data_IF_519573815573
#
_entry.id   IF_519573815573
#
_cell.length_a   1.000
_cell.length_b   1.000
_cell.length_c   1.000
_cell.angle_alpha   90.00
_cell.angle_beta   90.00
_cell.angle_gamma   90.00
#
_symmetry.space_group_name_H-M   'P 1'
#
loop_
_entity.id
_entity.type
_entity.pdbx_description
1 polymer ?
#
# COMPACT_ATOMS: atom_id res chain seq x y z
N UNK A 1 -12.37 5.08 19.49
CA UNK A 1 -11.55 5.41 19.66
C UNK A 1 -10.68 6.17 20.80
N UNK A 2 -9.61 5.37 20.67
CA UNK A 2 -8.78 6.12 22.22
C UNK A 2 -8.27 7.69 21.70
N UNK A 3 -8.63 8.51 22.84
CA UNK A 3 -7.91 9.52 22.99
C UNK A 3 -6.70 10.55 21.94
N UNK A 4 -5.80 9.62 22.10
CA UNK A 4 -5.01 9.44 21.54
C UNK A 4 -4.99 9.83 20.28
N UNK A 5 -5.82 8.65 19.47
CA UNK A 5 -6.28 8.95 17.86
C UNK A 5 -6.64 9.52 17.39
N UNK A 6 -7.59 10.58 18.36
CA UNK A 6 -8.05 11.59 18.02
C UNK A 6 -7.59 12.86 17.84
N UNK A 7 -6.44 12.87 18.49
CA UNK A 7 -5.36 13.69 18.80
C UNK A 7 -4.43 13.72 17.40
N UNK A 8 -3.64 12.27 16.99
CA UNK A 8 -3.05 12.05 15.90
C UNK A 8 -3.73 12.11 14.70
N UNK A 9 -5.24 12.01 14.77
CA UNK A 9 -5.70 12.68 13.49
C UNK A 9 -5.33 14.11 13.28
N UNK A 10 -6.09 14.79 14.42
CA UNK A 10 -6.04 16.03 14.16
C UNK A 10 -4.92 16.83 13.94
N UNK A 11 -3.64 16.06 14.46
CA UNK A 11 -2.37 16.75 13.91
C UNK A 11 -2.32 16.91 12.64
N UNK A 12 -2.64 15.59 11.85
CA UNK A 12 -2.47 15.03 10.89
C UNK A 12 -3.18 15.87 10.16
N UNK A 13 -4.55 16.30 10.26
CA UNK A 13 -5.74 17.36 9.74
C UNK A 13 -4.93 18.48 9.61
N UNK A 14 -4.34 18.97 10.89
CA UNK A 14 -3.66 20.52 10.89
C UNK A 14 -2.58 20.50 9.97
N UNK A 15 -1.90 19.48 9.63
CA UNK A 15 -0.49 19.03 9.02
C UNK A 15 -1.50 19.38 7.25
N UNK A 16 -2.78 19.03 6.94
CA UNK A 16 -2.96 18.60 5.62
C UNK A 16 -3.54 20.25 5.25
N UNK A 17 -4.27 21.11 6.45
CA UNK A 17 -5.20 22.01 6.20
C UNK A 17 -3.90 23.47 6.38
N UNK A 18 -2.36 23.09 6.40
CA UNK A 18 -1.34 24.17 7.32
C UNK A 18 -1.85 24.91 8.23
N UNK A 19 -2.78 24.27 8.85
CA UNK A 19 -3.13 25.18 10.30
C UNK A 19 -2.11 24.70 11.38
N UNK A 20 -2.69 25.41 12.31
CA UNK A 20 -1.63 25.37 13.86
C UNK A 20 -2.85 25.11 14.78
N UNK A 21 -1.94 24.26 15.84
CA UNK A 21 -2.80 23.77 16.82
C UNK A 21 -2.62 24.70 17.97
N UNK A 22 -4.11 24.79 19.18
CA UNK A 22 -3.84 25.71 19.90
C UNK A 22 -4.29 25.32 21.15
N UNK A 23 -3.66 26.02 22.58
CA UNK A 23 -3.13 25.30 23.52
C UNK A 23 -4.01 24.25 24.60
N UNK A 24 -4.94 24.02 24.31
CA UNK A 24 -5.90 23.64 25.49
C UNK A 24 -5.79 22.01 25.36
N UNK A 25 -4.79 21.56 24.71
CA UNK A 25 -5.28 19.76 24.50
C UNK A 25 -4.07 19.27 25.34
N UNK A 26 -4.69 18.59 26.54
CA UNK A 26 -3.17 17.22 27.08
C UNK A 26 -3.18 16.29 25.58
N UNK A 27 -1.59 16.16 25.64
CA UNK A 27 -1.20 15.53 24.82
C UNK A 27 -0.45 14.25 25.54
N UNK A 28 -0.50 13.64 25.26
CA UNK A 28 0.64 12.30 25.41
C UNK A 28 1.63 12.23 24.50
N UNK A 29 2.76 12.40 24.93
CA UNK A 29 3.61 12.87 23.27
C UNK A 29 4.20 11.31 23.63
N UNK A 30 4.15 10.27 24.33
CA UNK A 30 4.82 8.97 23.93
C UNK A 30 3.83 7.94 23.09
N UNK A 31 2.82 8.37 22.91
CA UNK A 31 1.49 7.59 22.31
C UNK A 31 1.78 8.45 20.50
N UNK A 32 1.67 9.91 21.02
CA UNK A 32 1.93 10.57 19.50
C UNK A 32 3.32 9.95 18.82
N UNK A 33 4.08 10.09 19.49
CA UNK A 33 5.96 9.21 19.01
C UNK A 33 5.68 8.00 18.22
N UNK A 34 4.72 7.32 19.24
CA UNK A 34 4.67 5.51 18.91
C UNK A 34 3.78 5.29 17.74
N UNK A 35 2.42 6.22 17.19
CA UNK A 35 2.15 6.36 16.29
C UNK A 35 2.75 7.14 14.98
N UNK A 36 3.12 7.94 15.43
CA UNK A 36 3.93 8.80 14.20
C UNK A 36 4.88 8.01 13.59
N UNK A 37 5.79 7.44 14.36
CA UNK A 37 6.62 6.05 14.09
C UNK A 37 5.89 5.22 13.18
N UNK A 38 5.16 3.96 13.61
CA UNK A 38 4.22 3.12 13.39
C UNK A 38 3.84 3.38 11.79
N UNK A 39 3.48 4.66 11.49
CA UNK A 39 2.68 5.39 10.64
C UNK A 39 3.94 6.23 9.08
N UNK A 40 5.02 6.22 9.98
CA UNK A 40 6.06 7.18 9.41
C UNK A 40 5.77 8.22 8.92
N UNK A 41 5.00 9.35 9.70
CA UNK A 41 4.50 10.79 9.44
C UNK A 41 5.08 11.33 10.34
N UNK A 42 6.40 11.41 11.33
CA UNK A 42 7.34 12.18 12.25
C UNK A 42 7.32 13.76 11.71
N UNK A 43 7.91 13.27 10.44
CA UNK A 43 8.12 14.72 9.68
C UNK A 43 7.11 15.64 9.53
N UNK A 44 5.82 14.96 9.04
CA UNK A 44 4.64 16.05 9.31
C UNK A 44 3.86 16.59 10.38
N UNK A 45 4.36 15.86 11.45
CA UNK A 45 3.64 15.64 13.13
C UNK A 45 4.84 17.36 13.45
N UNK A 46 6.59 16.84 13.33
CA UNK A 46 7.24 18.01 13.09
C UNK A 46 6.45 19.29 12.62
N UNK A 47 6.50 19.63 11.74
CA UNK A 47 6.03 20.52 10.60
C UNK A 47 4.86 21.14 11.19
N UNK A 48 3.70 20.44 11.78
CA UNK A 48 2.48 21.00 12.50
C UNK A 48 3.14 21.47 14.16
N UNK A 49 3.83 20.93 14.86
CA UNK A 49 4.16 21.36 16.00
C UNK A 49 4.97 22.49 16.04
N UNK A 50 5.97 22.42 15.45
CA UNK A 50 7.10 23.75 14.92
C UNK A 50 6.12 24.77 14.80
N UNK A 51 5.12 24.55 14.09
CA UNK A 51 4.43 25.96 13.74
C UNK A 51 3.32 26.01 14.85
N UNK A 52 3.19 25.05 15.68
CA UNK A 52 1.94 25.76 17.17
C UNK A 52 2.42 26.10 18.17
N UNK A 53 1.28 26.49 19.00
CA UNK A 53 2.07 27.34 20.24
C UNK A 53 1.16 26.05 20.99
N UNK A 54 1.71 25.05 21.07
CA UNK A 54 2.28 23.98 22.30
C UNK A 54 3.55 23.90 23.31
N UNK A 55 3.17 23.64 24.18
CA UNK A 55 4.16 23.13 25.08
C UNK A 55 4.74 21.80 24.87
N UNK A 56 5.91 21.53 23.49
CA UNK A 56 6.11 20.46 23.63
C UNK A 56 7.37 19.89 24.14
N UNK A 57 7.33 18.75 24.64
CA UNK A 57 8.94 18.29 25.37
C UNK A 57 10.24 18.63 24.37
N UNK A 58 11.19 19.13 24.95
CA UNK A 58 12.40 19.15 24.34
C UNK A 58 13.23 17.96 23.34
N UNK A 59 13.09 16.96 24.44
CA UNK A 59 13.11 15.51 23.46
C UNK A 59 12.23 15.19 22.56
N UNK A 60 10.98 15.70 22.91
CA UNK A 60 10.08 14.73 21.51
C UNK A 60 10.36 16.00 20.61
N UNK A 61 10.66 17.15 20.43
CA UNK A 61 10.88 18.11 19.25
C UNK A 61 12.36 17.78 18.43
N UNK A 62 13.28 17.77 19.28
CA UNK A 62 14.47 17.03 19.28
C UNK A 62 14.43 15.64 18.09
N UNK A 63 14.11 14.54 18.58
CA UNK A 63 13.50 13.89 17.85
C UNK A 63 12.67 13.97 16.65
N UNK A 64 11.16 14.61 16.78
CA UNK A 64 10.65 14.63 15.71
C UNK A 64 11.95 15.65 14.48
N UNK A 65 12.76 16.30 14.62
CA UNK A 65 13.87 16.96 14.11
C UNK A 65 14.39 16.30 13.53
N UNK A 66 15.26 15.37 14.16
CA UNK A 66 16.11 14.46 13.49
C UNK A 66 15.46 13.67 12.48
N UNK A 67 13.63 13.28 12.88
CA UNK A 67 13.44 12.27 11.49
C UNK A 67 12.61 13.04 10.44
N UNK A 68 12.39 14.41 10.67
CA UNK A 68 11.95 15.96 9.39
C UNK A 68 13.45 15.51 8.47
N UNK A 69 14.65 15.85 9.24
CA UNK A 69 15.90 16.55 8.51
C UNK A 69 16.24 14.48 7.25
N UNK A 70 15.76 13.15 8.19
CA UNK A 70 15.75 11.88 7.64
C UNK A 70 14.84 12.08 6.46
N UNK A 71 14.01 11.72 6.78
CA UNK A 71 12.96 12.02 5.45
C UNK A 71 12.85 13.13 4.36
N UNK A 72 13.16 13.98 4.83
CA UNK A 72 13.47 15.17 3.80
C UNK A 72 14.60 14.46 2.88
N UNK A 73 16.23 14.00 3.44
CA UNK A 73 16.64 13.49 2.85
C UNK A 73 16.90 12.60 2.08
N UNK A 74 15.85 11.69 2.52
CA UNK A 74 15.59 10.42 1.33
C UNK A 74 14.56 10.75 0.58
N UNK A 75 13.61 11.80 0.27
CA UNK A 75 13.07 11.88 -0.39
C UNK A 75 13.58 12.84 -2.03
N UNK A 76 14.76 13.42 -1.75
CA UNK A 76 15.24 14.39 -2.07
C UNK A 76 16.16 13.32 -3.26
N UNK A 77 17.30 12.12 -2.19
CA UNK A 77 17.89 11.08 -2.71
C UNK A 77 16.90 10.12 -3.82
N UNK A 78 15.80 9.77 -3.35
CA UNK A 78 14.67 9.69 -4.37
C UNK A 78 14.46 10.17 -5.75
N UNK A 79 13.99 11.06 -5.49
CA UNK A 79 13.86 12.32 -6.65
C UNK A 79 15.05 12.08 -7.82
N UNK A 80 16.69 12.03 -7.04
CA UNK A 80 17.36 12.80 -7.71
C UNK A 80 17.69 11.05 -8.51
N UNK A 81 17.58 10.51 -7.93
CA UNK A 81 17.89 8.93 -8.69
C UNK A 81 16.93 8.66 -9.95
N UNK A 82 15.61 9.21 -9.47
CA UNK A 82 14.25 8.69 -10.16
C UNK A 82 14.64 10.00 -11.92
N UNK A 83 14.91 11.01 -11.57
CA UNK A 83 15.88 11.83 -12.30
C UNK A 83 16.98 11.12 -13.42
N UNK A 84 17.90 10.45 -12.98
CA UNK A 84 18.26 9.82 -13.64
C UNK A 84 18.35 8.65 -14.61
N UNK A 85 16.95 8.08 -13.79
CA UNK A 85 16.48 7.21 -14.45
C UNK A 85 15.79 7.41 -15.80
N UNK A 86 15.07 8.35 -15.35
CA UNK A 86 14.35 9.29 -16.43
C UNK A 86 15.34 9.39 -17.60
N UNK A 87 16.34 10.37 -17.30
CA UNK A 87 17.18 10.63 -18.35
C UNK A 87 17.45 9.47 -18.86
N UNK A 88 18.21 8.26 -18.33
CA UNK A 88 18.84 7.35 -19.34
C UNK A 88 17.70 6.63 -20.45
N UNK A 89 16.36 6.55 -19.65
CA UNK A 89 15.17 5.75 -20.77
C UNK A 89 14.73 6.61 -21.38
N UNK A 90 14.54 7.94 -21.48
CA UNK A 90 14.37 8.69 -22.83
C UNK A 90 15.47 8.61 -23.71
N UNK A 91 16.74 8.68 -23.57
CA UNK A 91 17.63 8.79 -23.97
C UNK A 91 17.74 7.31 -24.48
N UNK A 92 17.26 6.32 -24.48
CA UNK A 92 16.78 4.87 -24.90
C UNK A 92 15.45 5.00 -25.79
N UNK A 93 14.50 5.73 -25.92
CA UNK A 93 13.28 5.69 -26.03
C UNK A 93 12.33 4.63 -25.44
N UNK A 94 12.55 4.16 -23.79
CA UNK A 94 11.72 3.85 -23.39
C UNK A 94 10.87 4.59 -22.55
N UNK A 95 9.25 4.29 -23.06
CA UNK A 95 8.32 4.84 -22.27
C UNK A 95 8.32 4.56 -20.41
N UNK A 96 8.17 5.27 -19.59
CA UNK A 96 7.71 4.95 -18.26
C UNK A 96 6.32 5.12 -18.00
N UNK A 97 5.77 4.68 -16.86
CA UNK A 97 4.42 5.17 -16.52
C UNK A 97 5.00 5.42 -14.85
N UNK A 98 5.07 6.36 -14.38
CA UNK A 98 5.31 6.62 -13.15
C UNK A 98 3.95 6.80 -11.98
N UNK A 99 3.85 6.33 -11.19
CA UNK A 99 2.68 5.81 -10.20
C UNK A 99 2.42 5.45 -8.95
N UNK A 100 1.62 5.70 -8.14
CA UNK A 100 1.13 5.00 -6.52
C UNK A 100 2.26 6.60 -5.66
N UNK A 101 3.25 6.67 -5.39
CA UNK A 101 3.25 7.49 -4.36
C UNK A 101 4.14 8.70 -4.79
N UNK A 102 5.04 8.66 -5.86
CA UNK A 102 5.37 9.57 -6.52
C UNK A 102 4.96 10.33 -7.45
N UNK A 103 3.62 9.92 -7.84
CA UNK A 103 2.60 10.76 -8.47
C UNK A 103 1.76 11.16 -7.34
N UNK A 104 1.39 10.50 -5.87
CA UNK A 104 0.49 11.22 -5.33
C UNK A 104 1.05 12.49 -4.14
N UNK A 105 2.49 12.40 -4.03
CA UNK A 105 3.31 12.59 -2.88
C UNK A 105 3.19 14.38 -3.26
N UNK A 106 3.22 14.57 -4.72
CA UNK A 106 2.73 16.29 -5.03
C UNK A 106 1.54 17.00 -4.63
N UNK A 107 0.69 16.26 -4.45
CA UNK A 107 -0.30 16.42 -3.81
C UNK A 107 -0.42 17.46 -1.98
N UNK A 108 0.61 16.59 -1.03
CA UNK A 108 1.08 16.98 -0.25
C UNK A 108 1.80 18.06 0.01
N UNK A 109 1.38 19.45 1.03
CA UNK A 109 1.87 20.66 1.34
C UNK A 109 3.09 20.33 1.49
N UNK A 110 4.17 19.31 1.95
CA UNK A 110 4.97 19.40 1.69
C UNK A 110 5.35 17.89 0.98
N UNK A 111 5.50 17.69 -0.80
CA UNK A 111 6.33 16.68 -1.23
C UNK A 111 6.97 15.36 -0.35
N UNK A 112 8.30 15.94 0.38
CA UNK A 112 9.45 15.60 0.85
C UNK A 112 8.79 14.96 2.06
N UNK A 113 7.83 14.76 2.61
CA UNK A 113 7.32 14.98 3.94
C UNK A 113 6.75 13.07 3.58
N UNK A 114 6.08 13.25 2.39
CA UNK A 114 5.75 11.91 1.99
C UNK A 114 6.18 10.57 1.97
N UNK A 115 6.89 10.33 3.46
CA UNK A 115 7.31 8.62 2.77
C UNK A 115 6.93 7.86 1.87
N UNK A 116 8.24 7.37 1.08
CA UNK A 116 8.20 6.22 0.40
C UNK A 116 9.06 4.99 0.60
N UNK A 117 8.16 3.89 0.37
CA UNK A 117 10.13 2.77 0.53
C UNK A 117 10.37 2.54 -0.71
N UNK A 118 9.49 2.89 -2.18
CA UNK A 118 9.82 2.06 -3.45
C UNK A 118 9.69 3.59 -4.21
N UNK A 119 10.30 3.14 -5.42
CA UNK A 119 9.28 4.20 -6.74
C UNK A 119 9.52 2.99 -7.99
N UNK A 120 7.84 3.10 -8.08
CA UNK A 120 6.82 2.49 -9.15
C UNK A 120 7.21 2.95 -10.06
N UNK A 121 7.60 2.13 -10.95
CA UNK A 121 7.64 2.47 -12.60
C UNK A 121 7.21 1.53 -13.36
N UNK A 122 5.94 1.47 -14.23
CA UNK A 122 5.64 0.65 -15.29
C UNK A 122 6.13 0.68 -16.46
N UNK A 123 6.82 -0.26 -17.29
CA UNK A 123 7.56 -0.17 -18.87
C UNK A 123 6.46 -1.06 -19.48
N UNK A 124 6.28 -1.01 -21.05
CA UNK A 124 6.00 -2.12 -21.59
C UNK A 124 6.88 -3.63 -21.51
N UNK A 125 5.85 -4.70 -21.59
CA UNK A 125 6.89 -6.23 -21.40
C UNK A 125 7.89 -6.54 -22.61
N UNK A 126 8.25 -5.43 -23.49
CA UNK A 126 8.93 -5.58 -24.34
C UNK A 126 10.26 -5.40 -24.15
N UNK A 127 10.20 -4.17 -22.92
CA UNK A 127 11.63 -3.33 -22.77
C UNK A 127 11.84 -3.72 -21.70
N UNK A 128 11.90 -4.67 -21.01
CA UNK A 128 12.37 -5.36 -19.57
C UNK A 128 13.55 -5.88 -19.50
N UNK A 129 14.20 -6.57 -21.00
CA UNK A 129 15.16 -6.76 -20.40
C UNK A 129 16.19 -5.43 -21.01
N UNK A 130 15.98 -4.65 -21.96
CA UNK A 130 16.77 -3.13 -22.18
C UNK A 130 16.85 -2.32 -20.75
N UNK A 131 15.31 -2.46 -19.97
CA UNK A 131 15.25 -1.36 -18.93
C UNK A 131 16.25 -2.40 -17.98
N UNK A 132 16.74 -3.73 -17.88
CA UNK A 132 17.22 -4.41 -16.52
C UNK A 132 18.87 -3.75 -17.12
N UNK A 133 19.37 -4.24 -18.53
CA UNK A 133 20.77 -3.42 -19.18
C UNK A 133 20.86 -2.29 -18.61
N UNK A 134 20.09 -1.05 -18.73
CA UNK A 134 20.20 0.27 -18.52
C UNK A 134 20.64 0.63 -16.95
N UNK A 135 19.27 0.16 -16.71
CA UNK A 135 19.09 0.17 -14.79
C UNK A 135 20.61 0.31 -14.26
N UNK A 136 21.47 -1.18 -14.41
CA UNK A 136 22.93 -1.63 -13.62
C UNK A 136 23.86 -0.77 -14.79
N UNK A 137 23.79 -0.57 -15.63
CA UNK A 137 25.19 0.32 -16.60
C UNK A 137 24.70 2.22 -15.58
N UNK A 138 23.89 2.12 -15.49
CA UNK A 138 23.80 3.47 -14.36
C UNK A 138 23.77 2.92 -12.67
N UNK A 139 24.16 1.72 -12.19
CA UNK A 139 25.19 1.54 -10.81
C UNK A 139 23.81 0.69 -9.90
N UNK A 140 22.87 0.55 -10.72
CA UNK A 140 21.67 -0.13 -9.86
C UNK A 140 21.56 -1.75 -9.52
N UNK A 141 21.62 -2.52 -8.84
CA UNK A 141 21.92 -4.15 -8.61
C UNK A 141 20.16 -4.71 -8.28
N UNK A 142 20.02 -5.44 -9.28
CA UNK A 142 19.16 -6.38 -9.59
C UNK A 142 19.03 -7.10 -8.53
N UNK A 143 17.96 -7.11 -7.57
CA UNK A 143 17.34 -7.95 -6.54
C UNK A 143 16.87 -9.55 -7.00
N UNK A 144 17.14 -10.48 -7.13
CA UNK A 144 16.37 -11.57 -7.29
C UNK A 144 15.62 -12.12 -6.52
N UNK A 145 16.08 -11.90 -5.25
CA UNK A 145 14.63 -12.47 -4.06
C UNK A 145 13.30 -12.11 -4.12
N UNK A 146 13.83 -10.83 -4.34
CA UNK A 146 12.26 -9.84 -4.12
C UNK A 146 11.42 -9.64 -5.50
N UNK A 147 12.70 -9.57 -6.68
CA UNK A 147 11.63 -10.08 -7.87
C UNK A 147 10.98 -11.22 -8.27
N UNK A 148 10.03 -10.56 -9.15
CA UNK A 148 8.94 -11.45 -9.53
C UNK A 148 8.79 -11.49 -11.02
N UNK A 149 7.48 -12.10 -11.43
CA UNK A 149 6.93 -12.54 -12.57
C UNK A 149 6.35 -11.21 -13.15
N UNK A 150 6.15 -10.09 -12.43
CA UNK A 150 5.69 -8.74 -12.86
C UNK A 150 6.77 -7.80 -12.72
N UNK A 151 7.43 -7.89 -11.63
CA UNK A 151 7.66 -6.74 -11.23
C UNK A 151 9.25 -7.33 -10.54
N UNK A 152 10.49 -6.35 -11.35
CA UNK A 152 11.59 -6.64 -11.31
C UNK A 152 11.91 -5.65 -10.19
N UNK A 153 12.82 -5.44 -9.04
CA UNK A 153 13.60 -4.88 -8.04
C UNK A 153 14.91 -4.06 -7.64
N UNK A 154 15.44 -3.52 -7.79
CA UNK A 154 16.80 -3.03 -8.32
C UNK A 154 17.04 -1.72 -6.94
N UNK A 155 17.95 -2.18 -5.90
CA UNK A 155 18.49 -1.37 -5.72
C UNK A 155 20.01 -0.71 -5.89
N UNK A 156 20.10 1.07 -5.36
CA UNK A 156 21.01 1.77 -5.23
C UNK A 156 21.00 2.78 -4.23
N UNK A 157 22.01 2.71 -2.87
CA UNK A 157 21.83 2.68 -1.76
C UNK A 157 20.91 2.75 -0.49
N UNK A 158 20.05 3.72 -0.48
CA UNK A 158 18.88 3.37 0.09
C UNK A 158 17.34 4.17 -1.10
N UNK A 159 17.90 3.98 -1.96
CA UNK A 159 16.61 3.81 -3.01
C UNK A 159 16.52 2.25 -3.83
N UNK A 160 14.71 2.09 -3.58
CA UNK A 160 14.31 0.63 -4.49
C UNK A 160 13.49 1.35 -5.58
N UNK A 161 13.69 0.92 -6.65
CA UNK A 161 12.64 0.54 -7.65
C UNK A 161 12.27 -0.30 -7.88
N UNK A 162 11.03 -0.48 -8.01
CA UNK A 162 10.03 -1.52 -8.10
C UNK A 162 9.89 -1.47 -9.61
N UNK A 163 10.46 -2.08 -10.96
CA UNK A 163 9.90 -2.26 -12.13
C UNK A 163 8.77 -3.28 -12.42
N UNK A 164 7.75 -2.37 -12.98
CA UNK A 164 6.35 -3.60 -13.40
C UNK A 164 6.38 -3.71 -14.47
N UNK A 165 5.69 -4.75 -15.31
CA UNK A 165 5.05 -4.76 -16.70
C UNK A 165 3.65 -5.14 -16.38
N UNK A 166 2.92 -5.27 -15.22
CA UNK A 166 1.61 -5.08 -15.25
C UNK A 166 1.46 -4.25 -13.76
N UNK A 167 0.48 -3.66 -13.82
CA UNK A 167 -0.04 -2.60 -12.23
C UNK A 167 -0.71 -4.43 -11.10
N UNK A 168 -1.55 -4.73 -12.00
CA UNK A 168 -2.24 -5.76 -10.97
C UNK A 168 -2.00 -6.95 -11.61
N UNK A 169 -1.47 -7.74 -11.30
CA UNK A 169 -1.03 -9.21 -11.71
C UNK A 169 -1.51 -10.83 -10.72
N UNK A 170 -2.56 -10.43 -9.73
CA UNK A 170 -2.81 -11.25 -9.12
C UNK A 170 -4.05 -10.97 -8.51
N UNK A 171 -5.19 -12.34 -8.47
CA UNK A 171 -6.27 -12.25 -8.21
C UNK A 171 -5.88 -11.54 -6.77
N UNK A 172 -7.24 -10.51 -6.61
CA UNK A 172 -7.58 -9.65 -5.31
C UNK A 172 -8.33 -10.66 -4.71
N UNK A 173 -9.75 -9.99 -4.50
CA UNK A 173 -10.62 -10.30 -3.89
C UNK A 173 -11.85 -10.43 -4.62
N UNK A 174 -13.28 -9.97 -4.12
CA UNK A 174 -14.33 -10.34 -4.70
C UNK A 174 -14.79 -11.17 -5.92
N UNK A 175 -13.73 -11.53 -6.06
CA UNK A 175 -13.75 -12.85 -8.05
C UNK A 175 -13.93 -11.84 -9.14
N UNK A 176 -13.32 -10.29 -8.68
CA UNK A 176 -12.80 -9.63 -10.25
C UNK A 176 -11.58 -9.54 -10.55
N UNK A 177 -11.37 -10.05 -11.83
CA UNK A 177 -10.19 -9.89 -12.48
C UNK A 177 -9.84 -8.53 -12.67
N UNK A 178 -8.93 -8.64 -11.70
CA UNK A 178 -8.21 -6.92 -11.93
C UNK A 178 -6.78 -7.06 -12.46
N UNK A 179 -6.82 -8.07 -12.94
CA UNK A 179 -5.53 -8.02 -14.12
C UNK A 179 -5.95 -7.69 -15.36
N UNK A 180 -7.29 -7.98 -15.63
CA UNK A 180 -7.86 -7.45 -17.42
C UNK A 180 -8.79 -6.10 -17.12
N UNK A 181 -9.03 -5.70 -16.09
CA UNK A 181 -9.05 -4.28 -15.69
C UNK A 181 -8.32 -3.48 -15.59
N UNK A 182 -7.06 -3.60 -15.39
CA UNK A 182 -5.76 -2.77 -15.61
C UNK A 182 -5.06 -3.29 -16.66
N UNK A 183 -5.36 -4.05 -17.85
CA UNK A 183 -4.59 -4.32 -18.90
C UNK A 183 -4.57 -3.32 -19.73
N UNK A 184 -5.40 -2.14 -20.14
CA UNK A 184 -5.11 -1.44 -21.02
C UNK A 184 -5.18 0.05 -20.39
N UNK A 185 -4.26 -0.03 -19.14
CA UNK A 185 -3.45 1.38 -18.61
C UNK A 185 -2.85 2.34 -19.68
N UNK A 186 -1.89 1.86 -20.69
CA UNK A 186 -1.75 2.91 -21.54
C UNK A 186 -2.58 3.83 -22.14
N UNK A 187 -3.98 2.94 -22.54
CA UNK A 187 -4.74 3.73 -23.24
C UNK A 187 -5.34 4.70 -22.01
N UNK A 188 -4.93 5.18 -20.93
CA UNK A 188 -5.36 5.74 -19.56
C UNK A 188 -4.02 6.53 -19.32
N UNK A 189 -3.20 6.92 -19.75
CA UNK A 189 -2.18 7.88 -19.13
C UNK A 189 -2.06 9.01 -20.15
N UNK A 190 -1.72 10.01 -19.49
CA UNK A 190 -1.68 11.45 -20.23
C UNK A 190 -0.05 11.67 -20.22
N UNK A 191 0.73 12.14 -21.11
CA UNK A 191 2.26 12.53 -21.31
C UNK A 191 2.72 13.92 -20.15
N UNK A 192 3.24 13.56 -20.01
CA UNK A 192 3.77 14.73 -18.44
C UNK A 192 5.10 15.31 -19.27
N UNK A 193 5.98 14.52 -19.80
CA UNK A 193 7.22 15.08 -20.54
C UNK A 193 7.77 13.62 -21.62
N UNK A 194 8.70 13.31 -22.02
CA UNK A 194 8.93 12.70 -23.14
C UNK A 194 9.37 11.49 -22.60
N UNK A 195 9.24 10.75 -23.34
CA UNK A 195 8.61 8.78 -22.62
C UNK A 195 8.45 9.16 -21.18
N UNK A 196 7.42 9.95 -20.68
CA UNK A 196 7.06 9.80 -18.99
C UNK A 196 5.40 10.06 -19.02
N UNK A 197 5.08 9.23 -17.94
CA UNK A 197 3.34 9.58 -18.45
C UNK A 197 2.86 9.39 -17.20
N UNK A 198 1.83 9.50 -17.01
CA UNK A 198 1.28 9.30 -15.52
C UNK A 198 -0.61 8.86 -15.69
N UNK A 199 -0.71 8.22 -15.10
CA UNK A 199 -2.69 7.95 -15.17
C UNK A 199 -3.31 9.05 -15.09
N UNK A 200 -4.48 9.09 -15.92
CA UNK A 200 -5.50 10.12 -15.72
C UNK A 200 -6.20 9.91 -14.55
N UNK A 201 -6.92 11.09 -14.43
CA UNK A 201 -6.74 11.43 -12.76
C UNK A 201 -7.80 10.77 -11.90
N UNK A 202 -9.26 10.31 -12.93
CA UNK A 202 -9.77 9.37 -11.96
C UNK A 202 -9.56 8.14 -12.12
N UNK A 203 -8.87 7.31 -12.99
CA UNK A 203 -7.95 6.16 -13.42
C UNK A 203 -7.05 5.94 -12.47
N UNK A 204 -6.33 6.75 -12.12
CA UNK A 204 -5.20 6.95 -10.53
C UNK A 204 -6.41 6.83 -9.24
N UNK A 205 -6.94 7.48 -9.19
CA UNK A 205 -7.90 7.68 -7.94
C UNK A 205 -8.63 6.54 -7.81
N UNK A 206 -9.10 5.19 -9.07
CA UNK A 206 -9.38 4.05 -8.73
C UNK A 206 -8.39 3.02 -8.15
N UNK A 207 -7.50 3.20 -9.14
CA UNK A 207 -5.89 2.46 -8.80
C UNK A 207 -5.60 2.84 -7.05
N UNK A 208 -5.46 3.88 -6.98
CA UNK A 208 -4.76 4.33 -5.26
C UNK A 208 -6.03 3.36 -4.26
N UNK A 209 -7.95 3.29 -4.50
CA UNK A 209 -8.52 2.95 -3.87
C UNK A 209 -7.98 1.39 -4.13
N UNK A 210 -8.02 0.68 -5.01
CA UNK A 210 -7.62 -0.61 -5.19
C UNK A 210 -6.17 -1.36 -4.61
N UNK A 211 -5.33 -0.43 -4.71
CA UNK A 211 -4.05 -0.57 -4.18
C UNK A 211 -4.10 -0.49 -2.30
N UNK A 212 -5.07 0.31 -1.93
CA UNK A 212 -5.38 0.36 -0.67
C UNK A 212 -6.07 -0.87 0.03
N UNK A 213 -7.54 -1.22 -0.75
CA UNK A 213 -8.00 -2.17 -0.87
C UNK A 213 -7.07 -3.43 -0.55
N UNK A 214 -5.96 -3.50 -1.47
CA UNK A 214 -5.55 -4.92 -1.88
C UNK A 214 -4.11 -4.80 -0.48
N UNK A 215 -4.27 -3.87 0.23
CA UNK A 215 -3.48 -3.75 1.35
C UNK A 215 -4.04 -4.29 3.05
N UNK A 216 -5.09 -3.72 2.81
CA UNK A 216 -6.11 -4.00 3.64
C UNK A 216 -6.55 -5.35 3.70
N UNK A 217 -7.12 -5.88 2.73
CA UNK A 217 -7.37 -7.13 2.32
C UNK A 217 -6.31 -8.03 2.90
N UNK A 218 -5.08 -8.13 3.09
CA UNK A 218 -3.86 -9.08 3.25
C UNK A 218 -3.44 -8.88 4.40
N UNK A 219 -3.00 -8.16 4.91
CA UNK A 219 -2.37 -7.77 5.73
C UNK A 219 -2.73 -6.53 6.90
N UNK A 220 -3.74 -5.48 6.24
CA UNK A 220 -3.56 -4.18 6.87
C UNK A 220 -3.22 -2.88 5.59
N UNK A 221 -3.27 -2.11 6.44
CA UNK A 221 -2.77 -0.50 5.90
C UNK A 221 -2.44 0.49 7.72
N UNK A 222 -1.83 1.25 6.61
CA UNK A 222 -1.85 2.20 7.83
C UNK A 222 -2.38 3.73 7.23
N UNK A 223 -1.78 4.60 8.31
CA UNK A 223 -3.57 6.11 8.25
C UNK A 223 -2.74 7.15 6.25
N UNK A 224 -1.11 6.97 6.30
CA UNK A 224 -0.81 6.99 5.05
C UNK A 224 -1.53 7.04 3.55
N UNK A 225 -1.95 5.54 3.43
CA UNK A 225 -2.90 5.21 2.29
C UNK A 225 -3.78 6.08 2.40
N UNK A 226 -4.86 6.55 3.82
CA UNK A 226 -6.11 7.73 3.62
C UNK A 226 -5.65 8.75 2.98
N UNK A 227 -4.45 9.06 4.20
CA UNK A 227 -4.00 10.29 3.29
C UNK A 227 -3.58 10.74 1.82
N UNK A 228 -3.27 9.90 1.05
CA UNK A 228 -3.05 9.94 -0.48
C UNK A 228 -4.44 9.89 -0.64
N UNK A 229 -5.47 9.50 -0.33
CA UNK A 229 -6.98 9.80 -0.61
C UNK A 229 -7.49 10.81 -0.65
N UNK A 230 -7.36 11.68 0.74
CA UNK A 230 -7.32 12.69 1.01
C UNK A 230 -6.66 13.55 0.00
N UNK A 231 -6.11 13.84 -0.32
CA UNK A 231 -4.90 15.05 -0.86
C UNK A 231 -5.45 15.19 -2.42
N UNK A 232 -5.66 13.80 -2.84
CA UNK A 232 -6.29 13.69 -4.47
C UNK A 232 -7.65 14.07 -4.12
N UNK A 233 -8.39 13.89 -3.32
CA UNK A 233 -10.02 14.12 -3.42
C UNK A 233 -9.88 15.75 -3.23
N UNK A 234 -9.30 16.50 -2.43
CA UNK A 234 -8.84 17.71 -2.21
C UNK A 234 -7.95 18.57 -3.45
N UNK A 235 -7.27 18.27 -4.18
CA UNK A 235 -6.91 18.74 -5.95
C UNK A 235 -7.98 18.28 -6.43
N UNK A 236 -8.49 17.12 -7.17
CA UNK A 236 -9.45 16.72 -7.86
C UNK A 236 -11.01 16.91 -7.94
N UNK A 237 -11.30 17.26 -6.74
CA UNK A 237 -12.75 16.86 -6.20
C UNK A 237 -13.98 17.83 -7.58
N UNK A 238 -13.86 18.62 -7.65
CA UNK A 238 -13.97 19.83 -8.98
C UNK A 238 -13.75 19.18 -10.06
N UNK A 239 -12.76 18.34 -10.85
CA UNK A 239 -12.60 18.13 -11.88
C UNK A 239 -12.62 16.69 -12.00
N UNK A 240 -13.06 15.52 -11.16
CA UNK A 240 -13.49 14.38 -11.32
C UNK A 240 -15.02 13.90 -11.36
N UNK A 241 -14.82 13.32 -12.36
CA UNK A 241 -16.49 12.73 -13.06
C UNK A 241 -16.61 11.45 -11.68
N UNK A 242 -17.52 12.16 -10.63
CA UNK A 242 -18.12 11.50 -9.91
C UNK A 242 -19.07 10.07 -10.50
N UNK A 243 -19.82 9.82 -11.40
CA UNK A 243 -21.01 9.61 -11.54
C UNK A 243 -19.38 8.44 -12.79
N UNK A 244 -18.15 8.24 -13.24
CA UNK A 244 -17.57 7.43 -13.82
C UNK A 244 -17.11 6.76 -12.52
N UNK A 245 -15.85 7.08 -11.83
CA UNK A 245 -15.61 6.82 -10.84
C UNK A 245 -16.96 5.70 -10.01
N UNK A 246 -17.79 6.44 -9.77
CA UNK A 246 -18.76 4.90 -9.08
C UNK A 246 -19.53 4.05 -10.05
N UNK A 247 -19.64 4.20 -10.93
CA UNK A 247 -19.88 3.18 -12.50
C UNK A 247 -18.63 1.99 -12.35
N UNK A 248 -17.35 2.69 -12.35
CA UNK A 248 -16.03 1.91 -12.22
C UNK A 248 -16.17 1.38 -11.06
N UNK A 249 -16.10 1.56 -10.09
CA UNK A 249 -15.92 1.11 -8.71
C UNK A 249 -17.31 -0.02 -8.41
N UNK A 250 -18.45 -0.02 -9.34
CA UNK A 250 -19.23 -0.88 -9.07
C UNK A 250 -18.80 -1.88 -9.91
N UNK A 251 -18.40 -1.70 -11.02
CA UNK A 251 -18.19 -2.94 -11.94
C UNK A 251 -17.29 -4.05 -11.36
N UNK A 252 -15.99 -3.29 -10.75
CA UNK A 252 -14.81 -3.84 -9.72
C UNK A 252 -16.15 -4.58 -8.53
N UNK A 253 -16.76 -4.26 -8.00
CA UNK A 253 -17.13 -4.30 -6.54
C UNK A 253 -16.81 -3.72 -5.25
N UNK A 254 -15.87 -2.61 -5.83
CA UNK A 254 -15.71 -1.62 -4.53
C UNK A 254 -16.44 -0.58 -4.60
N UNK A 255 -17.52 -0.57 -4.43
CA UNK A 255 -18.51 0.87 -4.04
C UNK A 255 -18.54 1.12 -2.78
N UNK A 256 -18.83 -0.38 -2.48
CA UNK A 256 -19.31 -0.09 -0.65
C UNK A 256 -18.07 -0.18 0.33
N UNK A 257 -16.88 -0.70 -0.14
CA UNK A 257 -15.36 -0.34 0.49
C UNK A 257 -15.14 1.32 0.22
N UNK A 258 -15.71 1.71 -0.88
CA UNK A 258 -15.00 2.91 -1.33
C UNK A 258 -15.84 4.57 -0.91
N UNK A 259 -16.64 3.70 -0.60
CA UNK A 259 -17.67 4.86 0.12
C UNK A 259 -17.65 4.80 1.42
N UNK A 260 -17.51 3.40 2.47
CA UNK A 260 -17.08 3.76 3.54
C UNK A 260 -15.46 4.96 3.99
N UNK A 261 -14.51 4.82 2.98
CA UNK A 261 -13.47 4.97 2.98
C UNK A 261 -13.34 6.41 2.93
N UNK A 262 -14.54 7.28 1.91
CA UNK A 262 -14.41 8.84 1.23
C UNK A 262 -15.15 8.97 2.48
N UNK A 263 -15.80 8.36 3.08
CA UNK A 263 -16.52 8.43 4.53
C UNK A 263 -15.88 9.33 5.50
N UNK A 264 -14.69 8.31 5.65
CA UNK A 264 -13.55 8.88 6.52
C UNK A 264 -12.87 10.09 6.22
N UNK A 265 -12.73 10.35 4.92
CA UNK A 265 -12.13 11.21 4.43
C UNK A 265 -13.01 12.52 4.65
N UNK A 266 -14.02 12.57 4.38
CA UNK A 266 -14.99 13.52 4.58
C UNK A 266 -15.00 14.02 6.21
N UNK A 267 -15.21 12.97 7.21
CA UNK A 267 -15.50 12.91 8.57
C UNK A 267 -14.39 13.28 9.37
N UNK A 268 -13.40 12.67 9.29
CA UNK A 268 -11.99 12.93 10.07
C UNK A 268 -10.63 13.80 9.40
N UNK A 269 -11.12 13.91 7.91
CA UNK A 269 -9.99 14.87 7.38
C UNK A 269 -10.72 16.10 6.36
N UNK A 270 -12.25 16.55 6.84
CA UNK A 270 -12.55 17.50 6.07
C UNK A 270 -12.83 17.52 4.16
N UNK A 271 -12.58 16.54 4.22
CA UNK A 271 -12.94 16.71 2.43
C UNK A 271 -14.25 16.98 2.00
N UNK A 272 -14.13 17.47 1.06
CA UNK A 272 -15.26 17.97 -0.38
C UNK A 272 -15.46 16.47 -0.91
N UNK A 273 -16.86 16.46 -0.65
CA UNK A 273 -17.19 14.71 -1.22
C UNK A 273 -18.87 15.47 -1.54
N UNK A 274 -19.14 14.12 -3.20
CA UNK A 274 -20.56 14.50 -3.62
C UNK A 274 -21.80 13.64 -2.29
N UNK A 275 -22.76 14.51 -2.07
CA UNK A 275 -23.65 13.89 -0.98
C UNK A 275 -24.00 12.60 -1.00
N UNK A 276 -24.24 11.58 -1.51
CA UNK A 276 -24.09 10.52 -1.39
C UNK A 276 -23.08 9.86 -0.19
N UNK A 277 -22.00 10.17 -0.37
CA UNK A 277 -20.23 10.14 0.28
C UNK A 277 -20.38 10.67 1.78
N UNK A 278 -21.32 11.94 2.04
CA UNK A 278 -21.89 12.38 3.59
C UNK A 278 -22.40 11.21 4.23
N UNK A 279 -22.82 10.02 3.86
CA UNK A 279 -24.04 9.01 4.56
C UNK A 279 -23.34 7.83 4.39
N UNK A 280 -22.67 7.54 5.86
CA UNK A 280 -22.33 6.17 5.75
C UNK A 280 -22.84 5.75 7.11
N UNK A 281 -22.25 3.98 7.32
CA UNK A 281 -22.53 3.30 8.70
C UNK A 281 -21.35 3.82 9.61
N UNK A 282 -21.92 5.09 10.31
CA UNK A 282 -20.21 5.38 11.27
C UNK A 282 -19.70 4.46 12.00
N UNK A 283 -20.26 3.45 12.49
CA UNK A 283 -19.92 2.56 13.55
C UNK A 283 -18.88 1.53 12.63
N UNK A 284 -19.22 1.17 11.75
CA UNK A 284 -18.22 0.34 10.31
C UNK A 284 -16.84 1.40 9.98
N UNK A 285 -17.50 2.60 9.60
CA UNK A 285 -15.86 3.59 9.02
C UNK A 285 -15.41 3.71 10.56
N UNK A 286 -15.91 3.72 12.03
CA UNK A 286 -15.20 4.22 12.82
C UNK A 286 -14.29 2.78 13.15
N UNK A 287 -14.81 1.54 13.11
CA UNK A 287 -14.12 0.46 13.18
C UNK A 287 -13.13 0.53 12.61
N UNK A 288 -13.26 0.68 11.47
CA UNK A 288 -11.84 0.71 10.26
C UNK A 288 -10.82 1.74 10.17
N UNK A 289 -11.44 2.35 10.61
CA UNK A 289 -10.78 4.06 11.51
C UNK A 289 -9.40 3.36 12.44
N UNK A 290 -10.11 3.06 13.54
CA UNK A 290 -9.49 2.47 14.80
C UNK A 290 -8.44 1.29 14.36
N UNK A 291 -9.08 0.55 13.27
CA UNK A 291 -7.78 -0.63 12.96
C UNK A 291 -6.91 -0.11 12.22
N UNK A 292 -7.04 0.78 11.52
CA UNK A 292 -5.98 1.14 10.72
C UNK A 292 -5.07 1.96 11.58
N UNK A 293 -5.21 2.54 12.34
CA UNK A 293 -4.19 3.49 13.17
C UNK A 293 -3.72 2.76 14.36
N UNK A 294 -4.33 0.93 14.99
CA UNK A 294 -3.43 0.21 15.34
C UNK A 294 -2.63 -0.40 14.79
N UNK A 295 -2.32 -0.67 13.47
CA UNK A 295 -2.04 -1.34 12.58
C UNK A 295 -0.43 -0.78 12.15
N UNK A 296 0.09 0.28 11.99
CA UNK A 296 1.07 1.31 11.01
C UNK A 296 0.72 1.27 9.99
N UNK A 297 1.70 1.63 9.47
CA UNK A 297 2.04 1.57 7.98
C UNK A 297 1.50 0.20 7.13
N UNK A 298 2.61 -0.89 7.47
CA UNK A 298 2.08 -2.03 6.83
C UNK A 298 0.93 -2.69 7.05
N UNK A 299 0.01 -2.46 7.94
CA UNK A 299 -0.62 -3.30 8.68
C UNK A 299 -0.36 -4.22 9.77
N UNK A 300 0.95 -3.95 10.43
CA UNK A 300 1.59 -5.28 10.89
C UNK A 300 2.12 -5.32 12.62
N UNK A 301 1.70 -3.74 13.23
CA UNK A 301 2.00 -3.82 14.41
C UNK A 301 0.88 -3.96 15.08
N UNK A 302 2.01 -5.10 16.29
CA UNK A 302 1.35 -5.79 16.87
C UNK A 302 0.40 -7.09 16.78
N UNK A 303 0.02 -7.49 15.70
CA UNK A 303 -0.58 -8.33 14.94
C UNK A 303 0.48 -9.62 14.31
N UNK A 304 -0.51 -10.61 14.47
CA UNK A 304 -0.49 -11.90 13.66
C UNK A 304 -0.22 -12.06 11.77
N UNK A 305 0.69 -11.04 11.24
CA UNK A 305 0.09 -11.24 10.09
C UNK A 305 0.22 -12.56 9.16
N UNK A 306 0.92 -13.41 9.78
CA UNK A 306 0.67 -14.93 9.38
C UNK A 306 -0.76 -15.45 9.89
N UNK A 307 -1.20 -15.28 10.98
CA UNK A 307 -2.83 -15.75 11.46
C UNK A 307 -3.46 -15.35 10.61
N UNK A 308 -3.28 -13.71 10.07
CA UNK A 308 -4.12 -13.12 9.40
C UNK A 308 -4.52 -13.47 8.14
N UNK A 309 -3.09 -13.82 7.21
CA UNK A 309 -3.45 -14.22 5.67
C UNK A 309 -3.53 -15.33 5.34
N UNK A 310 -3.32 -16.22 6.34
CA UNK A 310 -3.75 -17.55 6.13
C UNK A 310 -4.67 -18.06 6.16
N UNK A 311 -5.81 -17.34 7.25
CA UNK A 311 -7.04 -17.24 7.79
C UNK A 311 -8.48 -16.67 7.07
N UNK A 312 -7.91 -15.67 6.21
CA UNK A 312 -8.67 -15.10 4.98
C UNK A 312 -10.05 -16.54 4.70
N UNK A 313 -11.43 -16.16 5.12
CA UNK A 313 -12.53 -16.44 5.43
C UNK A 313 -13.68 -16.38 4.88
N UNK A 314 -13.71 -16.25 3.33
CA UNK A 314 -14.60 -15.26 3.14
C UNK A 314 -16.00 -16.44 2.84
N UNK A 315 -15.92 -17.81 3.10
CA UNK A 315 -16.92 -18.72 2.99
C UNK A 315 -17.35 -18.86 4.36
N UNK A 316 -17.01 -18.20 5.03
CA UNK A 316 -17.87 -18.95 7.01
C UNK A 316 -17.34 -20.02 7.33
N UNK A 317 -16.16 -20.60 7.01
CA UNK A 317 -15.91 -21.78 7.01
C UNK A 317 -15.45 -21.78 8.90
N UNK A 318 -15.54 -23.08 9.55
CA UNK A 318 -15.30 -23.01 10.98
C UNK A 318 -14.21 -23.26 11.45
N UNK A 319 -13.76 -22.16 11.84
CA UNK A 319 -12.19 -22.00 12.15
C UNK A 319 -11.63 -23.70 12.81
N UNK A 320 -12.51 -23.77 13.85
CA UNK A 320 -12.03 -24.43 14.54
C UNK A 320 -11.97 -26.57 14.18
N UNK A 321 -12.56 -26.45 12.53
CA UNK A 321 -12.61 -27.38 12.29
C UNK A 321 -10.90 -28.41 11.39
N UNK A 322 -11.06 -29.42 11.84
CA UNK A 322 -9.56 -30.37 11.21
C UNK A 322 -9.39 -29.62 9.71
N UNK A 323 -10.65 -29.78 8.67
CA UNK A 323 -10.73 -30.23 7.34
C UNK A 323 -10.24 -28.22 7.27
N UNK A 324 -10.44 -27.74 7.79
CA UNK A 324 -10.15 -26.14 7.36
C UNK A 324 -8.19 -26.20 7.57
N UNK A 325 -7.99 -25.85 9.11
CA UNK A 325 -6.52 -26.33 9.36
C UNK A 325 -5.72 -26.94 8.08
N UNK A 326 -6.38 -27.96 8.08
CA UNK A 326 -5.66 -29.43 7.26
C UNK A 326 -5.76 -28.60 5.31
N UNK A 327 -6.85 -28.25 5.04
CA UNK A 327 -6.98 -27.19 3.60
C UNK A 327 -5.46 -25.83 3.55
N UNK A 328 -5.78 -25.21 4.80
CA UNK A 328 -4.85 -23.96 4.84
C UNK A 328 -3.25 -24.53 4.97
N UNK A 329 -2.94 -25.41 5.62
CA UNK A 329 -1.97 -26.06 5.56
C UNK A 329 -1.15 -26.89 4.21
N UNK A 330 -2.33 -27.64 3.31
CA UNK A 330 -1.83 -27.87 2.32
C UNK A 330 -1.75 -26.83 1.18
N UNK A 331 -2.51 -25.60 1.32
CA UNK A 331 -2.16 -24.47 0.73
C UNK A 331 -0.82 -24.11 0.60
N UNK A 332 -0.30 -24.01 1.43
CA UNK A 332 1.05 -23.48 2.02
C UNK A 332 2.30 -24.77 1.48
N UNK A 333 2.51 -25.56 1.48
CA UNK A 333 2.93 -26.72 1.39
C UNK A 333 2.78 -26.74 -0.26
N UNK A 334 2.00 -27.33 -0.61
CA UNK A 334 1.49 -27.70 -1.93
C UNK A 334 0.84 -26.74 -2.93
N UNK A 335 1.29 -25.35 -3.01
CA UNK A 335 0.46 -24.18 -3.67
C UNK A 335 0.06 -24.60 -4.96
N UNK A 336 -0.65 -24.11 -5.59
CA UNK A 336 -1.55 -24.25 -6.93
C UNK A 336 -0.41 -24.28 -7.79
N UNK A 337 -0.95 -24.91 -9.50
CA UNK A 337 0.15 -24.67 -10.26
C UNK A 337 -0.12 -23.21 -10.76
N UNK A 338 -0.92 -22.35 -10.57
CA UNK A 338 -1.10 -21.02 -10.90
C UNK A 338 -0.61 -19.70 -9.99
N UNK A 339 0.01 -20.35 -8.33
CA UNK A 339 0.77 -19.73 -7.83
C UNK A 339 2.03 -20.04 -7.75
N UNK A 340 2.61 -21.40 -8.36
CA UNK A 340 3.92 -21.59 -8.39
C UNK A 340 4.38 -20.62 -9.91
N UNK A 341 3.71 -20.33 -11.01
CA UNK A 341 3.91 -19.89 -12.19
C UNK A 341 4.08 -18.14 -11.52
N UNK A 342 2.73 -18.15 -10.69
CA UNK A 342 2.93 -16.35 -10.13
C UNK A 342 4.31 -16.33 -9.25
N UNK A 343 4.63 -16.78 -8.47
CA UNK A 343 5.76 -16.74 -7.50
C UNK A 343 6.99 -16.73 -8.58
N UNK A 344 7.40 -17.75 -9.33
CA UNK A 344 8.70 -18.47 -10.09
C UNK A 344 8.95 -18.31 -11.33
N UNK A 345 9.64 -17.17 -12.10
CA UNK A 345 9.73 -17.23 -13.62
C UNK A 345 10.33 -18.61 -14.08
N UNK A 346 10.64 -19.30 -13.42
CA UNK A 346 11.77 -20.76 -13.65
C UNK A 346 10.64 -21.52 -13.86
N UNK A 347 9.56 -21.64 -13.52
CA UNK A 347 8.20 -22.90 -13.39
C UNK A 347 7.57 -22.21 -14.34
N UNK A 348 7.14 -20.92 -14.82
CA UNK A 348 5.86 -20.30 -15.69
C UNK A 348 6.36 -20.93 -16.80
N UNK A 349 5.09 -21.09 -17.55
CA UNK A 349 5.13 -22.02 -19.05
C UNK A 349 5.25 -23.56 -18.90
N UNK A 350 5.73 -24.01 -17.59
CA UNK A 350 6.52 -25.72 -17.65
C UNK A 350 4.64 -26.49 -17.44
N UNK A 351 4.81 -27.26 -18.04
CA UNK A 351 3.60 -28.10 -17.70
C UNK A 351 2.85 -28.57 -16.16
N UNK A 352 1.69 -28.91 -16.09
CA UNK A 352 0.92 -28.81 -15.08
C UNK A 352 1.91 -30.46 -14.36
N UNK A 353 2.35 -31.03 -14.77
CA UNK A 353 2.99 -32.49 -14.36
C UNK A 353 4.41 -32.12 -13.31
N UNK A 354 4.94 -31.03 -14.17
CA UNK A 354 6.19 -30.77 -13.42
C UNK A 354 5.70 -29.48 -11.57
N UNK A 355 4.73 -29.73 -11.64
CA UNK A 355 4.31 -29.48 -10.08
C UNK A 355 4.83 -30.07 -9.04
N UNK A 356 5.11 -31.15 -8.95
CA UNK A 356 6.10 -31.68 -8.03
C UNK A 356 7.13 -31.62 -7.94
N UNK A 357 7.91 -31.74 -9.00
CA UNK A 357 9.78 -31.28 -8.74
C UNK A 357 9.06 -29.69 -8.69
N UNK A 358 8.19 -28.98 -8.78
CA UNK A 358 8.29 -27.45 -8.28
C UNK A 358 8.26 -27.41 -6.77
N UNK A 359 7.41 -28.32 -6.11
CA UNK A 359 7.34 -28.00 -4.99
C UNK A 359 8.29 -28.78 -4.02
N UNK A 360 9.47 -29.76 -4.54
CA UNK A 360 10.42 -30.40 -3.68
C UNK A 360 11.45 -29.27 -4.26
N UNK A 361 11.56 -28.64 -5.29
CA UNK A 361 12.67 -27.65 -5.11
C UNK A 361 12.52 -26.11 -4.56
N UNK A 362 11.23 -25.98 -3.91
CA UNK A 362 10.66 -24.86 -3.30
C UNK A 362 10.80 -25.58 -1.30
N UNK A 363 10.52 -26.64 -1.53
CA UNK A 363 10.83 -27.12 0.38
C UNK A 363 12.77 -26.85 0.40
N UNK A 364 12.99 -26.96 -0.66
CA UNK A 364 14.93 -27.43 -0.42
C UNK A 364 15.08 -25.50 -0.44
N UNK A 365 14.90 -24.96 -1.24
CA UNK A 365 14.93 -23.44 -1.29
C UNK A 365 14.66 -22.56 0.17
N UNK A 366 13.26 -23.12 0.55
CA UNK A 366 12.95 -23.04 1.97
C UNK A 366 13.72 -23.37 2.99
N UNK A 367 14.12 -24.29 3.14
CA UNK A 367 14.70 -25.03 4.43
C UNK A 367 16.02 -24.64 4.44
N UNK A 368 17.10 -23.97 3.40
CA UNK A 368 18.32 -23.91 3.73
C UNK A 368 18.19 -22.45 3.54
N UNK A 369 17.11 -21.67 3.09
CA UNK A 369 17.01 -19.76 3.05
C UNK A 369 16.21 -19.50 4.02
N UNK A 370 15.17 -20.10 4.47
CA UNK A 370 13.92 -19.28 5.00
C UNK A 370 13.15 -20.29 6.17
N UNK A 371 13.98 -20.73 7.00
CA UNK A 371 13.88 -21.73 7.79
C UNK A 371 12.82 -21.07 9.17
N UNK A 372 13.70 -20.31 9.34
CA UNK A 372 12.30 -19.48 10.46
C UNK A 372 11.14 -18.94 9.98
N UNK A 373 11.24 -18.34 8.88
CA UNK A 373 9.71 -18.23 8.61
C UNK A 373 8.51 -18.96 7.95
N UNK A 374 9.12 -20.10 7.39
CA UNK A 374 7.66 -21.54 7.77
C UNK A 374 7.53 -21.99 8.71
N UNK A 375 8.25 -22.31 9.66
CA UNK A 375 7.29 -22.39 10.92
C UNK A 375 6.04 -21.35 11.30
N UNK A 376 6.20 -20.16 11.81
CA UNK A 376 5.94 -19.14 11.66
C UNK A 376 4.46 -18.87 10.82
N UNK A 377 4.75 -19.69 8.98
CA UNK A 377 3.24 -20.08 8.54
C UNK A 377 2.45 -20.54 8.56
N UNK A 378 3.41 -21.89 9.20
CA UNK A 378 2.63 -23.21 9.33
C UNK A 378 1.87 -22.54 10.92
N UNK A 379 2.54 -22.10 11.74
CA UNK A 379 1.60 -22.04 12.92
C UNK A 379 0.81 -21.02 12.79
N UNK A 380 0.73 -20.10 11.80
CA UNK A 380 -0.16 -19.06 11.29
C UNK A 380 -1.55 -20.07 10.60
N UNK A 381 -1.19 -20.89 9.91
CA UNK A 381 -2.41 -21.25 9.14
C UNK A 381 -3.54 -21.93 9.71
N UNK A 382 -2.83 -22.75 11.31
CA UNK A 382 -3.24 -23.60 12.01
C UNK A 382 -4.01 -23.36 13.12
N UNK A 383 -3.17 -22.05 14.04
CA UNK A 383 -3.97 -21.35 15.04
C UNK A 383 -4.62 -19.99 14.89
N UNK A 384 -5.66 -20.01 14.35
CA UNK A 384 -6.72 -18.90 13.87
C UNK A 384 -6.55 -18.10 15.78
N UNK A 385 -6.03 -16.80 15.33
CA UNK A 385 -5.45 -15.71 16.95
C UNK A 385 -7.13 -14.93 16.84
N UNK A 386 -7.27 -14.23 17.86
CA UNK A 386 -8.23 -13.08 17.48
C UNK A 386 -7.75 -11.95 16.65
N UNK A 387 -6.39 -11.26 16.43
CA UNK A 387 -5.98 -10.80 14.71
C UNK A 387 -6.91 -11.20 14.06
N UNK A 388 -7.19 -12.74 13.46
CA UNK A 388 -7.53 -13.14 11.92
C UNK A 388 -9.31 -13.08 12.14
N UNK A 389 -9.46 -12.88 13.37
CA UNK A 389 -11.00 -13.27 13.59
C UNK A 389 -11.32 -10.86 13.03
N UNK A 390 -11.11 -10.62 14.33
CA UNK A 390 -11.07 -8.89 13.84
C UNK A 390 -10.94 -8.50 12.54
N UNK A 391 -9.83 -9.38 11.66
CA UNK A 391 -9.80 -8.80 10.42
C UNK A 391 -10.80 -9.29 9.83
N UNK A 392 -10.97 -10.55 9.51
CA UNK A 392 -11.94 -11.26 9.02
C UNK A 392 -13.55 -10.72 8.94
N UNK A 393 -13.66 -9.69 10.11
CA UNK A 393 -15.20 -8.95 10.55
C UNK A 393 -15.04 -8.13 9.95
N UNK A 394 -13.99 -7.03 10.26
CA UNK A 394 -13.93 -5.95 9.37
C UNK A 394 -13.89 -5.91 7.97
N UNK A 395 -13.45 -6.82 7.16
CA UNK A 395 -13.27 -6.90 5.96
C UNK A 395 -14.62 -7.19 5.44
N UNK A 396 -15.66 -8.25 6.03
CA UNK A 396 -16.29 -8.28 5.76
C UNK A 396 -17.85 -6.80 6.23
N UNK A 397 -17.70 -6.11 7.11
CA UNK A 397 -18.04 -5.07 7.33
C UNK A 397 -17.75 -4.06 6.57
N UNK A 398 -17.09 -3.94 5.24
CA UNK A 398 -16.54 -2.79 4.92
C UNK A 398 -16.50 -3.40 3.15
N UNK A 399 -17.41 -4.45 2.54
CA UNK A 399 -17.67 -5.01 1.11
C UNK A 399 -15.96 -5.48 0.89
N UNK A 400 -15.27 -6.09 1.65
CA UNK A 400 -14.07 -6.61 1.33
C UNK A 400 -14.07 -8.43 1.44
N UNK A 401 -14.82 -8.75 1.92
CA UNK A 401 -15.50 -10.38 1.90
C UNK A 401 -16.71 -10.37 1.59
#
# INVERSE_FOLDING_TARGET
MKYSFNIFIRLLLAYLENEKLNTDIFIDWNDIILLSRIHNVEGMIYVVLKNSQIGVPENVMTYLSKMFIATVRQSINQENELSRVIRKFQQEDIDIVLMKGIVTKRYFPNPELRTMGDIDLLIKESDREKSDYLLKEIGFAFDKRESGASVWNYTRGSVLFEVHTSIIYQQLFLGVNYTEYFKNVLDNVDKIEENVYEMKKEYHFIYVLVHLAKHLYRTGSGIRMVMDIVVLINEFYDKYDWEYIRNELEKIKLLEFSHNLIYICYKYFNCKVPDEYKKANDKNCKMLLDYIIKAGVFGQYNRDQYSIKYNLNSNGENYDSLSYKVKNLFKIIFPSYETMSSWFGWFRGKPKWYLPIGWVRRWIINVYYKKYNILKKIKGATKVNNDAKEHNEIMERIGLL
#
